data_IF_371391906889
#
_entry.id   IF_371391906889
#
_cell.length_a   1.000
_cell.length_b   1.000
_cell.length_c   1.000
_cell.angle_alpha   90.00
_cell.angle_beta   90.00
_cell.angle_gamma   90.00
#
_symmetry.space_group_name_H-M   'P 1'
#
loop_
_entity.id
_entity.type
_entity.pdbx_description
1 polymer ?
#
# COMPACT_ATOMS: atom_id res chain seq x y z
N UNK A 1 28.19 6.25 13.45
CA UNK A 1 26.67 6.68 13.63
C UNK A 1 26.47 5.01 12.48
N UNK A 2 25.56 3.97 13.09
CA UNK A 2 25.52 2.77 12.48
C UNK A 2 23.63 2.84 11.88
N UNK A 3 24.16 2.84 10.29
CA UNK A 3 22.73 3.22 9.89
C UNK A 3 21.87 1.66 9.80
N UNK A 4 21.01 1.85 10.75
CA UNK A 4 19.71 1.30 10.97
C UNK A 4 19.41 0.77 9.32
N UNK A 5 19.55 -0.61 9.59
CA UNK A 5 18.68 -1.40 7.79
C UNK A 5 17.48 -1.19 8.02
N UNK A 6 16.38 -1.76 6.53
CA UNK A 6 15.40 -1.63 6.81
C UNK A 6 14.81 -2.46 7.51
N UNK A 7 15.31 -3.27 7.59
CA UNK A 7 14.72 -5.12 8.34
C UNK A 7 14.86 -4.50 10.03
N UNK A 8 15.83 -3.65 10.07
CA UNK A 8 15.95 -3.41 11.39
C UNK A 8 14.29 -2.24 12.24
N UNK A 9 14.43 -1.26 11.05
CA UNK A 9 13.43 -0.70 11.07
C UNK A 9 12.05 -1.26 11.47
N UNK A 10 11.44 -1.81 10.56
CA UNK A 10 10.17 -2.72 9.91
C UNK A 10 10.18 -3.71 11.46
N UNK A 11 10.87 -4.03 11.83
CA UNK A 11 10.68 -4.77 13.51
C UNK A 11 10.26 -3.60 14.50
N UNK A 12 10.60 -2.39 14.55
CA UNK A 12 10.35 -1.55 15.55
C UNK A 12 8.97 -0.52 15.34
N UNK A 13 8.59 -0.35 14.30
CA UNK A 13 7.89 0.14 13.59
C UNK A 13 7.04 0.37 12.47
N UNK A 14 5.32 -0.48 12.10
CA UNK A 14 4.63 -0.91 11.24
C UNK A 14 5.23 0.32 10.28
N UNK A 15 5.09 0.25 9.09
CA UNK A 15 4.58 1.39 7.89
C UNK A 15 6.25 1.48 7.79
N UNK A 16 7.38 0.93 8.50
CA UNK A 16 8.90 1.76 8.21
C UNK A 16 9.36 1.84 6.68
N UNK A 17 8.70 0.11 6.50
CA UNK A 17 9.46 -0.24 4.94
C UNK A 17 8.02 0.83 3.58
N UNK A 18 6.58 1.03 4.13
CA UNK A 18 6.29 1.83 3.31
C UNK A 18 6.98 3.26 3.11
N UNK A 19 7.21 3.59 4.46
CA UNK A 19 7.45 5.30 4.44
C UNK A 19 9.13 5.33 3.63
N UNK A 20 9.66 4.39 3.31
CA UNK A 20 11.14 3.87 2.91
C UNK A 20 10.63 3.96 1.09
N UNK A 21 9.68 3.28 0.97
CA UNK A 21 8.97 2.92 -0.56
C UNK A 21 8.36 4.21 -0.78
N UNK A 22 7.90 4.88 -0.09
CA UNK A 22 7.41 5.97 -0.83
C UNK A 22 8.33 6.95 -0.67
N UNK A 23 9.31 7.05 0.04
CA UNK A 23 10.54 8.25 -0.35
C UNK A 23 11.33 7.92 -1.25
N UNK A 24 11.92 7.06 -2.41
CA UNK A 24 12.57 6.06 -2.96
C UNK A 24 11.37 6.77 -4.42
N UNK A 25 9.90 6.24 -4.50
CA UNK A 25 8.84 6.28 -5.23
C UNK A 25 9.06 7.98 -5.90
N UNK A 26 8.76 9.01 -4.72
CA UNK A 26 8.88 10.45 -4.80
C UNK A 26 10.71 10.86 -5.53
N UNK A 27 11.26 10.39 -4.75
CA UNK A 27 12.84 10.44 -5.34
C UNK A 27 12.60 9.95 -6.98
N UNK A 28 12.19 8.76 -7.27
CA UNK A 28 12.62 8.30 -8.76
C UNK A 28 11.80 9.16 -9.94
N UNK A 29 10.54 9.48 -9.28
CA UNK A 29 9.64 10.50 -9.99
C UNK A 29 9.79 11.84 -10.06
N UNK A 30 10.59 12.38 -9.17
CA UNK A 30 10.98 13.86 -8.87
C UNK A 30 10.53 14.63 -10.29
N UNK A 31 11.04 13.99 -11.70
CA UNK A 31 11.19 14.71 -12.84
C UNK A 31 9.97 15.30 -12.75
N UNK A 32 8.86 14.56 -12.59
CA UNK A 32 6.94 14.55 -13.33
C UNK A 32 6.96 15.88 -12.32
N UNK A 33 7.26 15.99 -11.08
CA UNK A 33 6.80 17.63 -10.06
C UNK A 33 7.81 18.52 -11.22
N UNK A 34 8.64 18.42 -12.03
CA UNK A 34 9.31 19.79 -12.17
C UNK A 34 8.81 20.18 -13.58
N UNK A 35 8.07 18.69 -14.57
CA UNK A 35 7.02 19.56 -15.53
C UNK A 35 5.13 19.99 -15.08
N UNK A 36 5.59 20.63 -13.65
CA UNK A 36 4.41 20.94 -13.00
C UNK A 36 3.23 20.10 -12.91
N UNK A 37 3.51 18.95 -13.09
CA UNK A 37 2.64 17.78 -12.55
C UNK A 37 2.40 17.28 -10.52
N UNK A 38 1.38 16.91 -10.41
CA UNK A 38 1.27 16.45 -9.15
C UNK A 38 1.52 15.05 -9.08
N UNK A 39 3.25 14.41 -8.60
CA UNK A 39 3.10 13.40 -8.50
C UNK A 39 3.03 12.79 -7.03
N UNK A 40 2.01 11.61 -6.69
CA UNK A 40 1.84 11.36 -6.11
C UNK A 40 1.87 9.48 -6.09
N UNK A 41 2.84 9.51 -4.97
CA UNK A 41 3.03 8.14 -4.74
C UNK A 41 2.04 7.18 -3.37
N UNK A 42 1.79 6.00 -3.50
CA UNK A 42 1.10 4.95 -2.99
C UNK A 42 1.58 3.94 -2.27
N UNK A 43 1.95 4.21 -1.11
CA UNK A 43 2.89 3.07 -0.83
C UNK A 43 1.79 2.49 0.54
N UNK A 44 2.26 0.69 0.69
CA UNK A 44 2.02 0.08 1.86
C UNK A 44 2.62 -1.14 1.70
N UNK A 45 2.42 -1.36 3.27
CA UNK A 45 3.27 -2.88 3.75
C UNK A 45 2.24 -4.25 3.00
N UNK A 46 2.70 -5.19 2.94
CA UNK A 46 1.99 -6.71 2.75
C UNK A 46 0.84 -6.53 3.82
N UNK A 47 1.03 -6.18 5.04
CA UNK A 47 0.19 -6.26 5.63
C UNK A 47 -0.93 -5.12 6.38
N UNK A 48 -0.69 -3.64 5.59
CA UNK A 48 -1.71 -3.25 4.76
C UNK A 48 -1.35 -1.71 6.08
N UNK A 49 -0.05 -1.84 6.82
CA UNK A 49 0.27 -0.21 7.03
C UNK A 49 0.41 0.48 6.10
N UNK A 50 0.60 2.05 5.81
CA UNK A 50 0.34 3.25 4.97
C UNK A 50 1.82 3.62 5.24
N UNK A 51 2.55 4.86 3.97
CA UNK A 51 2.91 5.65 4.45
C UNK A 51 1.88 6.75 4.70
N UNK A 52 2.56 7.69 5.75
CA UNK A 52 2.00 9.04 6.42
C UNK A 52 1.12 9.85 4.95
N UNK A 53 1.85 10.17 4.12
CA UNK A 53 1.46 10.49 2.62
C UNK A 53 0.45 10.16 2.26
N UNK A 54 0.85 8.53 2.32
CA UNK A 54 -0.23 7.74 1.69
C UNK A 54 -1.65 7.95 2.25
N UNK A 55 -1.72 7.71 3.38
CA UNK A 55 -3.15 7.92 4.29
C UNK A 55 -3.35 9.35 4.27
N UNK A 56 -2.45 10.56 4.07
CA UNK A 56 -3.26 11.65 3.90
C UNK A 56 -3.88 12.08 2.81
N UNK A 57 -3.48 11.30 1.96
CA UNK A 57 -3.71 11.67 0.43
C UNK A 57 -5.13 10.95 0.19
N UNK A 58 -5.50 9.44 0.45
CA UNK A 58 -6.92 9.02 0.74
C UNK A 58 -7.53 9.50 1.48
N UNK A 59 -7.01 10.34 2.96
CA UNK A 59 -7.92 10.78 3.71
C UNK A 59 -8.84 11.86 2.99
N UNK A 60 -8.22 12.54 2.16
CA UNK A 60 -8.10 13.75 1.43
C UNK A 60 -9.62 13.51 0.20
N UNK A 61 -9.06 12.16 -0.69
CA UNK A 61 -9.72 11.55 -1.72
C UNK A 61 -11.49 11.26 -0.94
N UNK A 62 -11.43 10.15 0.29
CA UNK A 62 -12.26 9.88 1.16
C UNK A 62 -13.12 11.07 1.53
N UNK A 63 -12.78 12.36 2.10
CA UNK A 63 -13.39 13.11 2.42
C UNK A 63 -14.39 13.81 1.12
N UNK A 64 -13.91 13.94 -0.21
CA UNK A 64 -14.23 14.65 -1.48
C UNK A 64 -15.04 13.52 -2.27
N UNK A 65 -15.12 12.06 -1.74
CA UNK A 65 -15.99 11.28 -2.06
C UNK A 65 -17.60 11.23 -1.13
N UNK A 66 -17.51 11.98 0.36
CA UNK A 66 -18.26 12.20 0.77
C UNK A 66 -19.26 13.30 0.45
N UNK A 67 -18.03 14.36 0.17
CA UNK A 67 -18.74 15.52 -0.32
C UNK A 67 -19.33 15.53 -1.51
N UNK A 68 -19.04 14.46 -2.44
CA UNK A 68 -19.50 14.87 -3.92
C UNK A 68 -20.73 14.12 -3.60
N UNK A 69 -20.85 12.80 -3.02
CA UNK A 69 -21.97 11.65 -3.34
C UNK A 69 -23.23 11.64 -2.03
N UNK A 70 -22.56 12.55 -0.98
CA UNK A 70 -23.55 12.88 0.03
C UNK A 70 -23.28 11.91 1.04
N UNK A 71 -22.60 10.38 0.71
CA UNK A 71 -22.53 9.17 1.16
C UNK A 71 -21.95 8.94 2.42
N UNK A 72 -22.07 9.48 3.70
CA UNK A 72 -20.93 9.56 4.73
C UNK A 72 -20.11 8.00 4.93
N UNK A 73 -20.90 6.92 4.07
CA UNK A 73 -19.94 5.79 4.42
C UNK A 73 -19.04 5.98 2.77
N UNK A 74 -18.94 6.41 2.17
CA UNK A 74 -18.09 6.66 0.74
C UNK A 74 -16.34 6.47 1.10
N UNK A 75 -16.12 7.41 1.90
CA UNK A 75 -14.79 6.97 2.71
C UNK A 75 -14.23 5.67 3.56
N UNK A 76 -15.56 5.01 4.26
CA UNK A 76 -14.77 3.68 4.81
C UNK A 76 -15.17 2.84 3.32
N UNK A 77 -15.99 3.05 2.53
CA UNK A 77 -15.70 2.20 1.51
C UNK A 77 -14.49 1.90 1.07
N UNK A 78 -13.69 3.36 0.77
CA UNK A 78 -12.70 3.42 -0.41
C UNK A 78 -11.83 2.39 0.36
N UNK A 79 -11.66 2.68 1.36
CA UNK A 79 -10.42 2.27 2.62
C UNK A 79 -10.90 0.89 2.53
N UNK A 80 -12.03 0.18 2.62
CA UNK A 80 -12.25 -1.34 2.74
C UNK A 80 -12.06 -1.98 1.06
N UNK A 81 -12.19 -1.40 0.08
CA UNK A 81 -11.83 -1.72 -1.54
C UNK A 81 -10.05 -1.89 -1.78
N UNK A 82 -9.96 -0.69 -0.92
CA UNK A 82 -8.41 -0.56 -1.27
C UNK A 82 -7.36 -1.90 -0.10
N UNK A 83 -8.10 -2.21 0.90
CA UNK A 83 -7.49 -3.37 1.74
C UNK A 83 -7.81 -5.00 0.80
N UNK A 84 -9.05 -4.67 0.29
CA UNK A 84 -9.72 -5.84 -0.10
C UNK A 84 -8.82 -6.47 -1.90
N UNK A 85 -8.26 -5.14 -1.76
CA UNK A 85 -7.11 -4.94 -3.62
C UNK A 85 -5.72 -5.93 -2.78
N UNK A 86 -5.14 -5.45 -1.96
CA UNK A 86 -4.06 -5.48 -1.20
C UNK A 86 -4.09 -7.02 -0.86
N UNK A 87 -4.82 -7.50 -0.23
CA UNK A 87 -5.44 -8.74 0.42
C UNK A 87 -5.47 -9.93 -0.80
N UNK A 88 -5.66 -9.30 -1.92
CA UNK A 88 -5.71 -10.39 -3.60
C UNK A 88 -4.61 -10.15 -4.07
N UNK A 89 -4.21 -9.01 -4.27
CA UNK A 89 -2.55 -8.73 -4.39
C UNK A 89 -1.40 -9.92 -4.24
N UNK A 90 -2.11 -9.70 -2.57
CA UNK A 90 -0.65 -11.11 -1.69
C UNK A 90 -1.45 -12.33 -2.18
N UNK A 91 -2.55 -13.01 -2.21
CA UNK A 91 -2.91 -13.92 -2.07
C UNK A 91 -2.39 -14.46 -3.67
N UNK A 92 -2.79 -13.95 -4.66
CA UNK A 92 -2.29 -13.67 -6.13
C UNK A 92 -0.59 -14.24 -5.90
N UNK A 93 0.10 -13.52 -5.45
CA UNK A 93 1.70 -13.31 -4.52
C UNK A 93 2.15 -15.16 -4.42
N UNK A 94 1.32 -15.50 -3.15
CA UNK A 94 1.68 -16.61 -3.06
C UNK A 94 1.20 -17.56 -4.15
N UNK A 95 0.14 -17.42 -4.78
CA UNK A 95 -0.49 -18.88 -5.42
C UNK A 95 0.66 -18.32 -6.63
N UNK A 96 1.05 -17.39 -6.93
CA UNK A 96 2.45 -17.85 -8.39
C UNK A 96 3.34 -17.86 -7.79
N UNK A 97 3.86 -18.13 -6.47
CA UNK A 97 4.80 -19.23 -6.00
C UNK A 97 4.61 -20.71 -6.46
N UNK A 98 3.48 -21.62 -6.41
CA UNK A 98 3.38 -22.43 -6.31
C UNK A 98 3.77 -23.28 -7.56
N UNK A 99 3.67 -24.29 -7.82
CA UNK A 99 3.65 -25.26 -9.00
C UNK A 99 2.35 -25.34 -9.94
N UNK A 100 2.19 -25.25 -10.61
CA UNK A 100 1.12 -25.25 -11.91
C UNK A 100 -0.38 -26.59 -11.14
N UNK A 101 0.63 -27.56 -10.83
CA UNK A 101 -0.02 -28.92 -10.11
C UNK A 101 -0.44 -28.98 -8.76
N UNK A 102 0.19 -28.34 -8.14
CA UNK A 102 -0.93 -28.14 -6.66
C UNK A 102 -2.08 -27.63 -7.26
N UNK A 103 -3.36 -28.58 -6.31
CA UNK A 103 -4.34 -28.34 -5.87
C UNK A 103 -4.84 -27.11 -5.02
N UNK A 104 -5.84 -26.77 -5.06
CA UNK A 104 -5.91 -25.61 -3.47
C UNK A 104 -6.22 -26.41 -2.55
N UNK A 105 -6.57 -27.50 -2.40
CA UNK A 105 -6.82 -28.33 -1.54
C UNK A 105 -5.86 -28.91 -0.78
N UNK A 106 -4.74 -28.71 -1.88
CA UNK A 106 -3.34 -29.43 -1.02
C UNK A 106 -2.76 -28.37 -0.24
N UNK A 107 -2.48 -27.31 -0.70
CA UNK A 107 -2.03 -26.57 0.48
C UNK A 107 -2.22 -26.38 1.65
N UNK A 108 -3.41 -27.05 2.57
CA UNK A 108 -3.56 -26.79 4.00
C UNK A 108 -2.30 -27.70 4.02
N UNK A 109 -1.79 -28.44 3.55
CA UNK A 109 -0.78 -30.17 4.57
C UNK A 109 1.08 -29.32 4.34
N UNK A 110 0.81 -28.06 3.93
CA UNK A 110 2.62 -27.93 3.69
C UNK A 110 2.45 -27.12 5.02
#
# INVERSE_FOLDING_TARGET
>A
MYTQTIQEKTSLQAGAAAEEANKKKISKYSFISAQNYIFQALAFETLGPFSADTKKFLNKVGLALVQLTGNQKARAYLFQRISLAIQRGNAASVLGTLPSTLQLEELFVL
#
